data_IF_395328550423
#
_entry.id   IF_395328550423
#
_cell.length_a   1.000
_cell.length_b   1.000
_cell.length_c   1.000
_cell.angle_alpha   90.00
_cell.angle_beta   90.00
_cell.angle_gamma   90.00
#
_symmetry.space_group_name_H-M   'P 1'
#
loop_
_entity.id
_entity.type
_entity.pdbx_description
1 polymer ?
#
# COMPACT_ATOMS: atom_id res chain seq x y z
N UNK A 1 17.79 -2.76 17.71
CA UNK A 1 16.36 -3.58 17.38
C UNK A 1 15.36 -3.91 18.18
N UNK A 2 16.32 -4.22 19.59
CA UNK A 2 16.08 -4.77 20.88
C UNK A 2 15.03 -4.06 21.51
N UNK A 3 14.82 -2.59 21.54
CA UNK A 3 13.91 -1.66 22.65
C UNK A 3 12.41 -1.34 21.76
N UNK A 4 12.05 -2.76 20.55
CA UNK A 4 10.64 -2.23 19.84
C UNK A 4 9.89 -3.89 20.34
N UNK A 5 10.89 -4.27 20.94
CA UNK A 5 10.07 -5.99 21.30
C UNK A 5 9.25 -5.88 22.23
N UNK A 6 9.66 -5.02 23.03
CA UNK A 6 8.76 -5.02 24.19
C UNK A 6 7.21 -4.30 23.96
N UNK A 7 7.07 -3.58 22.76
CA UNK A 7 6.05 -2.71 22.09
C UNK A 7 5.03 -3.81 21.57
N UNK A 8 5.44 -5.25 21.19
CA UNK A 8 4.65 -5.63 20.80
C UNK A 8 3.96 -6.70 21.33
N UNK A 9 2.10 -6.47 20.64
CA UNK A 9 1.18 -7.39 21.68
C UNK A 9 1.66 -8.98 21.47
N UNK A 10 1.45 -9.49 22.21
CA UNK A 10 1.44 -11.10 21.95
C UNK A 10 -0.48 -11.55 21.52
N UNK A 11 -0.72 -11.63 19.99
CA UNK A 11 -1.53 -11.29 19.52
C UNK A 11 -1.61 -11.66 18.19
N UNK A 12 -2.60 -12.23 17.48
CA UNK A 12 -2.29 -12.26 16.20
C UNK A 12 -2.36 -11.14 15.18
N UNK A 13 -1.50 -11.20 13.71
CA UNK A 13 -1.38 -9.63 12.94
C UNK A 13 -1.37 -10.69 11.63
N UNK A 14 -2.21 -9.72 10.84
CA UNK A 14 -2.36 -9.79 9.68
C UNK A 14 -1.81 -8.97 8.92
N UNK A 15 -1.51 -9.29 8.00
CA UNK A 15 -1.10 -7.86 6.63
C UNK A 15 -1.87 -8.12 5.55
N UNK A 16 -2.29 -6.81 5.02
CA UNK A 16 -3.15 -6.52 4.35
C UNK A 16 -2.39 -5.22 3.25
N UNK A 17 -2.67 -5.95 2.29
CA UNK A 17 -2.20 -4.58 1.26
C UNK A 17 -2.93 -3.41 0.46
N UNK A 18 -3.14 -2.52 0.13
CA UNK A 18 -4.21 -1.42 -0.55
C UNK A 18 -3.38 -0.69 -1.74
N UNK A 19 -4.02 -1.51 -2.78
CA UNK A 19 -3.19 -0.94 -3.93
C UNK A 19 -4.33 -0.55 -5.02
N UNK A 20 -4.17 0.75 -5.54
CA UNK A 20 -4.85 1.41 -6.62
C UNK A 20 -4.79 0.84 -7.54
N UNK A 21 -5.84 1.03 -9.07
CA UNK A 21 -5.33 1.00 -10.08
C UNK A 21 -4.10 1.47 -11.08
N UNK A 22 -3.71 0.86 -12.08
CA UNK A 22 -2.33 1.22 -12.37
C UNK A 22 -2.99 2.61 -13.31
N UNK A 23 -4.18 2.34 -14.00
CA UNK A 23 -4.70 3.90 -14.47
C UNK A 23 -4.43 5.47 -13.98
N UNK A 24 -4.05 5.19 -12.74
CA UNK A 24 -4.44 6.41 -11.76
C UNK A 24 -2.74 6.72 -11.83
N UNK A 25 -2.01 6.31 -12.47
CA UNK A 25 -0.36 5.94 -12.06
C UNK A 25 0.22 6.96 -12.73
N UNK A 26 -0.08 7.80 -13.76
CA UNK A 26 -0.13 9.02 -14.22
C UNK A 26 -0.54 10.55 -13.61
N UNK A 27 -1.43 10.39 -12.96
CA UNK A 27 -2.20 11.78 -11.57
C UNK A 27 -1.32 11.09 -10.29
N UNK A 28 -1.38 10.07 -9.79
CA UNK A 28 -0.48 9.98 -9.52
C UNK A 28 0.94 10.65 -8.94
N UNK A 29 1.54 10.16 -9.73
CA UNK A 29 2.76 10.75 -10.42
C UNK A 29 2.87 12.23 -10.51
N UNK A 30 2.60 12.69 -11.08
CA UNK A 30 2.22 14.26 -11.04
C UNK A 30 1.82 14.59 -9.59
N UNK A 31 1.37 14.11 -8.78
CA UNK A 31 0.73 14.86 -7.83
C UNK A 31 1.38 13.58 -6.03
N UNK A 32 2.54 13.62 -6.20
CA UNK A 32 3.02 11.82 -5.39
C UNK A 32 2.59 12.23 -3.79
N UNK A 33 2.87 13.45 -3.13
CA UNK A 33 2.75 14.06 -1.44
C UNK A 33 1.26 13.61 -2.02
N UNK A 34 0.29 14.52 -2.63
CA UNK A 34 -1.18 14.33 -2.33
C UNK A 34 -1.52 13.46 -2.27
N UNK A 35 -1.63 12.25 -3.77
CA UNK A 35 -1.97 11.10 -3.67
C UNK A 35 -1.71 10.30 -2.99
N UNK A 36 -0.39 10.25 -2.30
CA UNK A 36 0.47 9.50 -1.30
C UNK A 36 -0.54 9.36 0.32
N UNK A 37 -0.80 10.80 0.63
CA UNK A 37 -1.56 11.17 2.21
C UNK A 37 -2.74 10.62 1.67
N UNK A 38 -3.52 10.95 0.43
CA UNK A 38 -4.89 10.07 0.04
C UNK A 38 -5.28 8.64 0.03
N UNK A 39 -4.23 8.21 -0.11
CA UNK A 39 -3.54 6.57 -0.20
C UNK A 39 -3.85 6.08 1.13
N UNK A 40 -3.36 6.91 2.28
CA UNK A 40 -2.91 6.94 3.19
C UNK A 40 -4.32 6.98 4.01
N UNK A 41 -4.93 8.06 3.84
CA UNK A 41 -6.08 8.38 4.80
C UNK A 41 -7.24 7.32 4.17
N UNK A 42 -7.53 7.17 3.06
CA UNK A 42 -8.37 6.14 2.05
C UNK A 42 -7.68 4.74 2.97
N UNK A 43 -7.30 4.30 3.53
CA UNK A 43 -6.75 2.71 3.69
C UNK A 43 -6.61 3.10 5.63
N UNK A 44 -6.29 4.12 5.98
CA UNK A 44 -6.62 4.37 7.32
C UNK A 44 -7.99 4.38 7.90
N UNK A 45 -8.96 5.06 7.03
CA UNK A 45 -10.22 5.10 7.20
C UNK A 45 -10.98 3.92 7.07
N UNK A 46 -10.84 3.26 5.89
CA UNK A 46 -10.90 1.77 5.55
C UNK A 46 -11.28 1.05 6.75
N UNK A 47 -9.80 0.80 7.10
CA UNK A 47 -9.54 -0.19 8.85
C UNK A 47 -10.39 0.07 9.65
N UNK A 48 -10.46 1.48 10.11
CA UNK A 48 -10.98 2.24 10.96
C UNK A 48 -12.13 1.67 11.28
N UNK A 49 -13.38 1.89 10.18
CA UNK A 49 -14.76 2.24 9.88
C UNK A 49 -14.78 1.00 9.98
N UNK A 50 -14.51 -0.27 9.28
CA UNK A 50 -14.67 -1.43 9.41
C UNK A 50 -14.43 -2.63 10.81
N UNK A 51 -13.37 -2.51 11.11
CA UNK A 51 -13.54 -2.59 12.73
C UNK A 51 -13.88 -2.36 13.73
N UNK A 52 -14.43 -1.04 13.39
CA UNK A 52 -15.44 -0.13 14.80
C UNK A 52 -17.05 -0.79 13.98
N UNK A 53 -17.13 -1.38 13.36
CA UNK A 53 -18.49 -1.95 12.99
C UNK A 53 -18.38 -3.34 14.21
N UNK A 54 -19.29 -3.26 15.26
CA UNK A 54 -19.74 -4.26 15.40
C UNK A 54 -20.28 -6.15 14.86
N UNK A 55 -20.58 -5.78 13.13
CA UNK A 55 -20.69 -6.85 12.47
C UNK A 55 -19.76 -7.46 11.95
N UNK A 56 -18.62 -7.18 12.51
CA UNK A 56 -17.22 -7.29 12.46
C UNK A 56 -16.41 -7.81 13.67
N UNK A 57 -15.25 -6.72 13.78
CA UNK A 57 -15.11 -6.56 14.86
C UNK A 57 -16.09 -6.15 16.52
N UNK A 58 -15.94 -4.59 16.15
CA UNK A 58 -16.76 -4.07 17.11
C UNK A 58 -16.00 -3.15 18.47
N UNK A 59 -14.28 -2.98 17.66
CA UNK A 59 -13.50 -2.10 18.20
C UNK A 59 -12.26 -1.45 17.79
N UNK A 60 -11.77 -1.12 18.19
CA UNK A 60 -10.94 -0.25 17.48
C UNK A 60 -9.29 -0.67 17.50
N UNK A 61 -8.82 -1.10 16.70
CA UNK A 61 -7.55 -1.63 16.21
C UNK A 61 -6.38 -0.64 15.98
N UNK A 62 -4.96 -1.79 16.84
CA UNK A 62 -3.53 -0.91 16.06
C UNK A 62 -3.51 -1.61 14.97
N UNK A 63 -2.84 -0.73 14.27
CA UNK A 63 -2.06 -0.86 12.76
C UNK A 63 -0.98 -0.07 12.39
N UNK A 64 -0.27 -0.24 11.37
CA UNK A 64 1.13 0.15 10.68
C UNK A 64 1.13 0.33 9.81
N UNK A 65 0.82 1.27 8.82
CA UNK A 65 0.89 1.52 7.21
C UNK A 65 2.22 1.91 6.69
N UNK A 66 2.60 0.94 5.86
CA UNK A 66 3.90 1.58 4.86
C UNK A 66 4.21 2.21 3.45
N UNK A 67 3.98 2.89 3.22
CA UNK A 67 4.17 2.90 1.65
C UNK A 67 5.18 2.37 0.75
N UNK A 68 4.70 2.03 -0.15
CA UNK A 68 6.06 1.33 -1.31
C UNK A 68 5.30 2.20 -2.45
N UNK A 69 6.32 2.47 -3.62
CA UNK A 69 5.80 2.77 -4.72
C UNK A 69 6.23 2.30 -5.87
N UNK A 70 7.22 1.18 -5.48
CA UNK A 70 7.51 -0.08 -6.77
C UNK A 70 6.77 -1.28 -6.33
N UNK A 71 6.90 -1.97 -7.86
CA UNK A 71 6.21 -3.21 -7.83
C UNK A 71 7.11 -4.25 -8.07
N UNK A 72 7.08 -5.88 -8.53
CA UNK A 72 8.35 -6.51 -8.49
C UNK A 72 9.03 -6.37 -9.45
N UNK A 73 8.52 -5.55 -10.77
CA UNK A 73 9.44 -5.27 -11.79
C UNK A 73 9.71 -4.13 -11.87
N UNK A 74 10.34 -2.94 -10.43
CA UNK A 74 10.49 -1.98 -10.36
C UNK A 74 9.58 -0.94 -10.77
N UNK A 75 8.48 -1.09 -11.84
CA UNK A 75 7.95 -0.03 -12.31
C UNK A 75 7.25 0.25 -10.96
N UNK A 76 6.44 2.06 -11.33
CA UNK A 76 5.74 2.64 -10.72
C UNK A 76 4.66 2.08 -9.95
N UNK A 77 4.38 1.62 -8.69
CA UNK A 77 3.42 0.93 -8.55
C UNK A 77 2.76 1.16 -7.03
N UNK A 78 2.34 2.29 -6.46
CA UNK A 78 1.69 3.07 -5.34
C UNK A 78 0.97 2.06 -4.26
N UNK A 79 1.28 1.41 -3.50
CA UNK A 79 0.65 0.90 -2.38
C UNK A 79 1.28 0.86 -0.77
N UNK A 80 -0.03 0.34 -0.23
CA UNK A 80 0.53 0.48 1.38
C UNK A 80 0.49 -0.90 2.00
N UNK A 81 1.75 -1.41 2.19
CA UNK A 81 1.61 -2.14 3.29
C UNK A 81 1.08 -2.00 4.59
N UNK A 82 0.02 -2.80 5.20
CA UNK A 82 -0.19 -2.33 6.55
C UNK A 82 -0.65 -4.03 7.62
N UNK A 83 0.37 -3.62 8.79
CA UNK A 83 0.46 -4.71 9.69
C UNK A 83 -1.07 -4.18 10.79
N UNK A 84 -2.02 -5.19 10.61
CA UNK A 84 -2.88 -4.88 11.42
C UNK A 84 -3.23 -5.91 12.60
N UNK A 85 -3.16 -5.49 13.75
CA UNK A 85 -3.32 -6.01 14.58
C UNK A 85 -4.60 -7.03 14.75
N UNK A 86 -5.10 -8.32 15.40
CA UNK A 86 -5.89 -9.43 15.26
C UNK A 86 -6.93 -9.26 16.60
N UNK A 87 -6.73 -7.81 17.18
CA UNK A 87 -7.84 -7.50 17.95
C UNK A 87 -7.85 -6.25 18.23
N UNK A 88 -8.46 -5.50 19.17
CA UNK A 88 -8.32 -3.95 19.83
C UNK A 88 -9.54 -3.34 21.00
N UNK A 89 -9.58 -2.69 21.04
CA UNK A 89 -9.97 -1.54 22.38
C UNK A 89 -11.64 -1.31 22.36
N UNK A 90 -12.74 -2.02 22.75
CA UNK A 90 -13.95 -1.11 22.51
C UNK A 90 -14.17 -0.34 23.25
N UNK A 91 -15.32 0.34 22.71
CA UNK A 91 -15.40 1.64 23.45
C UNK A 91 -15.84 1.83 24.85
N UNK A 92 -15.67 0.73 25.38
CA UNK A 92 -15.55 0.65 27.18
C UNK A 92 -13.91 -0.09 27.49
N UNK A 93 -12.96 0.23 26.52
CA UNK A 93 -11.84 -0.13 26.93
C UNK A 93 -11.41 -1.61 27.13
N UNK A 94 -12.33 -2.76 26.83
CA UNK A 94 -12.13 -3.72 27.19
C UNK A 94 -11.31 -5.04 25.74
N UNK A 95 -10.78 -5.50 26.27
CA UNK A 95 -10.00 -6.39 24.64
C UNK A 95 -11.16 -7.20 24.12
N UNK A 96 -10.77 -6.82 22.94
CA UNK A 96 -11.92 -7.82 21.67
C UNK A 96 -10.74 -8.17 20.35
N UNK A 97 -11.29 -9.87 20.41
CA UNK A 97 -10.32 -10.33 19.29
C UNK A 97 -11.30 -11.12 18.57
N UNK A 98 -10.60 -11.86 17.65
CA UNK A 98 -11.17 -12.56 16.74
C UNK A 98 -10.87 -13.85 16.95
N UNK A 99 -9.70 -14.33 17.53
CA UNK A 99 -8.64 -15.68 17.85
C UNK A 99 -7.82 -15.13 16.62
N UNK A 100 -7.65 -16.82 16.01
CA UNK A 100 -6.55 -16.18 14.64
C UNK A 100 -7.27 -16.11 13.57
N UNK A 101 -8.50 -16.10 13.32
CA UNK A 101 -9.40 -15.88 12.12
C UNK A 101 -9.47 -13.83 11.79
N UNK A 102 -9.15 -14.32 10.03
CA UNK A 102 -9.01 -12.73 10.06
C UNK A 102 -10.93 -12.02 9.94
N UNK A 103 -10.87 -11.22 9.81
CA UNK A 103 -12.49 -11.03 10.54
C UNK A 103 -13.15 -10.02 9.73
N UNK A 104 -12.07 -9.67 8.60
CA UNK A 104 -12.94 -8.59 7.68
C UNK A 104 -13.09 -9.13 6.29
N UNK A 105 -13.90 -8.92 5.32
CA UNK A 105 -14.35 -9.61 4.13
C UNK A 105 -13.82 -9.00 3.24
N UNK A 106 -12.72 -9.63 2.49
CA UNK A 106 -11.98 -8.55 1.22
C UNK A 106 -13.16 -7.60 0.83
N UNK A 107 -13.79 -8.08 0.29
CA UNK A 107 -14.91 -7.19 -0.85
C UNK A 107 -15.37 -5.92 -0.12
N UNK A 108 -15.30 -5.98 1.32
CA UNK A 108 -15.74 -4.63 1.83
C UNK A 108 -14.68 -3.87 2.09
N UNK A 109 -13.60 -4.49 2.53
CA UNK A 109 -12.36 -3.86 2.64
C UNK A 109 -12.58 -2.77 1.01
N UNK A 110 -12.70 -4.01 -0.04
CA UNK A 110 -12.60 -3.74 -1.52
C UNK A 110 -13.19 -2.54 -2.05
N UNK A 111 -14.40 -2.48 -1.49
CA UNK A 111 -15.66 -1.51 -1.66
C UNK A 111 -15.33 0.04 -1.06
N UNK A 112 -15.09 -0.17 0.73
CA UNK A 112 -15.09 0.76 1.37
C UNK A 112 -13.84 1.83 1.06
N UNK A 113 -12.62 1.05 0.85
CA UNK A 113 -11.67 2.09 0.51
C UNK A 113 -11.42 2.35 -0.68
N UNK A 114 -12.05 1.83 -2.25
CA UNK A 114 -12.72 2.28 -3.32
C UNK A 114 -13.14 3.56 -2.98
N UNK A 115 -14.34 3.65 -2.49
CA UNK A 115 -15.37 4.78 -2.59
C UNK A 115 -13.93 5.89 -1.65
N UNK A 116 -13.52 5.73 -0.19
CA UNK A 116 -12.92 6.76 0.09
C UNK A 116 -11.95 7.13 -0.66
N UNK A 117 -10.89 6.38 -1.25
CA UNK A 117 -10.09 7.19 -2.50
C UNK A 117 -10.38 7.70 -3.59
N UNK A 118 -11.66 7.24 -4.41
CA UNK A 118 -12.51 8.03 -5.23
C UNK A 118 -13.15 9.70 -4.79
N UNK A 119 -13.76 9.24 -4.06
CA UNK A 119 -14.63 10.52 -2.88
C UNK A 119 -13.56 11.63 -3.17
N UNK A 120 -12.25 11.39 -2.24
CA UNK A 120 -10.96 11.98 -2.32
C UNK A 120 -10.72 12.89 -3.47
N UNK A 121 -10.19 11.55 -4.34
CA UNK A 121 -10.00 12.25 -5.60
C UNK A 121 -10.85 13.16 -6.37
N UNK A 122 -11.77 12.78 -6.62
CA UNK A 122 -13.20 13.89 -7.12
C UNK A 122 -13.15 15.12 -6.29
N UNK A 123 -12.77 14.86 -4.77
CA UNK A 123 -12.58 16.69 -3.87
C UNK A 123 -11.35 17.27 -4.69
N UNK A 124 -10.50 16.52 -5.01
CA UNK A 124 -8.95 17.35 -5.10
C UNK A 124 -9.06 17.65 -6.50
N UNK A 125 -10.27 17.32 -7.36
CA UNK A 125 -10.15 17.74 -8.63
C UNK A 125 -11.11 18.84 -8.67
N UNK A 126 -12.43 18.87 -8.23
CA UNK A 126 -13.18 20.13 -8.25
C UNK A 126 -12.53 21.09 -7.67
N UNK A 127 -11.76 21.22 -6.99
CA UNK A 127 -10.83 22.09 -5.69
C UNK A 127 -9.53 22.84 -6.16
N UNK A 128 -9.50 22.07 -7.54
CA UNK A 128 -8.32 22.36 -8.33
C UNK A 128 -7.17 22.05 -7.78
N UNK A 129 -6.43 21.56 -6.80
CA UNK A 129 -5.64 20.60 -6.01
C UNK A 129 -4.85 19.80 -6.50
N UNK A 130 -5.15 19.16 -8.33
CA UNK A 130 -4.37 18.42 -9.22
C UNK A 130 -3.70 19.18 -10.17
N UNK A 131 -2.65 18.94 -9.73
CA UNK A 131 -1.38 19.42 -11.49
C UNK A 131 -1.43 18.00 -12.14
N UNK A 132 -1.27 18.59 -13.51
CA UNK A 132 -1.18 17.48 -14.42
C UNK A 132 0.25 17.95 -15.64
N UNK A 133 0.75 16.84 -15.36
CA UNK A 133 2.07 17.11 -16.18
C UNK A 133 2.39 15.67 -17.17
N UNK A 134 2.78 15.64 -18.23
CA UNK A 134 3.16 14.66 -18.99
C UNK A 134 1.61 14.34 -19.18
N UNK A 135 2.13 12.73 -19.45
CA UNK A 135 0.85 11.81 -19.85
C UNK A 135 -0.15 11.81 -18.62
N UNK A 136 -0.35 12.92 -17.74
CA UNK A 136 -2.00 13.46 -17.16
C UNK A 136 -2.23 14.58 -17.81
N UNK A 137 -1.70 15.43 -18.82
CA UNK A 137 -2.25 16.49 -19.07
C UNK A 137 -3.70 16.42 -19.22
N UNK A 138 -3.82 15.28 -20.38
CA UNK A 138 -5.52 15.26 -20.97
C UNK A 138 -6.46 14.88 -19.85
N UNK A 139 -5.78 14.37 -18.47
CA UNK A 139 -6.97 14.51 -17.36
C UNK A 139 -7.39 15.92 -16.89
N UNK A 140 -6.59 16.78 -16.94
CA UNK A 140 -7.21 18.27 -16.95
C UNK A 140 -8.98 18.84 -17.69
N UNK A 141 -8.74 17.76 -18.29
CA UNK A 141 -10.29 18.10 -19.20
C UNK A 141 -11.40 17.57 -18.60
N UNK A 142 -12.41 17.87 -17.79
CA UNK A 142 -13.67 17.17 -17.39
C UNK A 142 -14.32 16.01 -17.94
N UNK A 143 -13.85 15.54 -19.09
CA UNK A 143 -14.70 14.34 -20.00
C UNK A 143 -13.62 13.47 -19.93
N UNK A 144 -12.47 13.47 -19.78
CA UNK A 144 -10.94 12.71 -19.96
C UNK A 144 -11.09 12.14 -18.27
N UNK A 145 -11.26 12.98 -17.06
CA UNK A 145 -11.04 13.19 -15.95
C UNK A 145 -12.42 11.72 -15.54
N UNK A 146 -13.57 12.31 -16.39
CA UNK A 146 -14.70 11.61 -15.61
C UNK A 146 -14.86 10.06 -16.26
N UNK A 147 -14.41 9.67 -17.61
CA UNK A 147 -13.80 8.58 -18.00
C UNK A 147 -12.65 7.85 -17.69
N UNK A 148 -11.68 8.84 -16.81
CA UNK A 148 -10.99 7.52 -15.76
C UNK A 148 -11.31 7.18 -14.61
N UNK A 149 -12.54 7.84 -13.53
CA UNK A 149 -13.17 7.89 -13.12
C UNK A 149 -13.62 6.78 -12.89
N UNK A 150 -14.84 6.35 -14.01
CA UNK A 150 -15.83 5.53 -14.61
C UNK A 150 -14.90 4.26 -14.85
N UNK A 151 -13.66 4.08 -15.26
CA UNK A 151 -12.57 2.98 -15.48
C UNK A 151 -11.80 2.46 -14.07
N UNK A 152 -11.96 3.59 -13.14
CA UNK A 152 -11.65 2.88 -11.82
C UNK A 152 -12.98 2.54 -11.22
N UNK A 153 -13.78 2.47 -11.70
CA UNK A 153 -14.86 2.06 -10.99
C UNK A 153 -15.40 0.39 -11.62
N UNK A 154 -14.59 0.58 -12.36
CA UNK A 154 -15.24 -0.74 -13.22
C UNK A 154 -13.64 -1.54 -13.21
N UNK A 155 -12.93 -1.10 -12.63
CA UNK A 155 -11.84 -1.57 -12.38
C UNK A 155 -11.45 -2.73 -10.50
N UNK A 156 -10.95 -3.54 -11.02
CA UNK A 156 -11.02 -4.70 -9.73
C UNK A 156 -9.81 -3.87 -8.52
N UNK A 157 -10.56 -3.68 -7.66
CA UNK A 157 -9.24 -3.21 -6.58
C UNK A 157 -9.46 -4.55 -5.24
N UNK A 158 -8.58 -5.24 -5.68
CA UNK A 158 -8.41 -6.07 -4.64
C UNK A 158 -7.10 -5.81 -3.74
N UNK A 159 -7.98 -5.69 -2.80
CA UNK A 159 -7.20 -5.97 -1.23
C UNK A 159 -6.54 -7.08 -1.00
N UNK A 160 -5.14 -7.50 -0.85
CA UNK A 160 -4.80 -8.62 -0.40
C UNK A 160 -4.41 -8.32 1.05
N UNK A 161 -4.93 -9.64 1.44
CA UNK A 161 -4.85 -10.38 2.86
C UNK A 161 -4.47 -12.02 3.24
N UNK A 162 -3.28 -11.58 4.36
CA UNK A 162 -3.26 -12.83 4.66
C UNK A 162 -2.52 -12.98 6.08
N UNK A 163 -3.10 -13.99 6.92
CA UNK A 163 -2.76 -14.32 8.15
C UNK A 163 -0.69 -14.41 7.82
N UNK A 164 -0.41 -13.97 8.58
CA UNK A 164 1.49 -13.92 7.94
C UNK A 164 2.22 -14.01 9.33
N UNK A 165 1.98 -13.64 10.36
CA UNK A 165 2.92 -13.33 11.26
C UNK A 165 2.66 -14.54 12.46
N UNK A 166 3.57 -15.37 13.11
CA UNK A 166 3.61 -16.44 14.26
C UNK A 166 3.95 -15.59 15.07
N UNK A 167 3.18 -14.72 15.99
CA UNK A 167 4.01 -13.67 16.90
C UNK A 167 4.83 -12.76 16.66
N UNK A 168 5.19 -12.12 17.90
CA UNK A 168 5.71 -10.44 17.53
C UNK A 168 7.06 -10.87 17.22
N UNK A 169 7.80 -11.60 16.69
CA UNK A 169 9.54 -11.97 16.26
C UNK A 169 9.28 -11.26 14.65
N UNK A 170 7.90 -12.63 14.24
CA UNK A 170 7.67 -12.32 13.00
C UNK A 170 7.39 -10.88 12.27
N UNK A 171 6.55 -10.17 12.93
CA UNK A 171 6.53 -8.67 12.61
C UNK A 171 7.29 -7.66 12.39
N UNK A 172 8.52 -7.64 13.60
CA UNK A 172 9.74 -6.93 13.75
C UNK A 172 10.55 -7.26 12.30
N UNK A 173 10.69 -8.78 11.99
CA UNK A 173 11.76 -9.01 11.27
C UNK A 173 10.95 -8.68 9.89
N UNK A 174 9.58 -8.80 9.88
CA UNK A 174 8.54 -8.00 8.55
C UNK A 174 9.27 -6.48 8.40
N UNK A 175 8.86 -5.92 9.41
CA UNK A 175 9.01 -4.28 9.76
C UNK A 175 10.76 -4.28 9.22
N UNK A 176 11.58 -5.09 9.49
CA UNK A 176 13.36 -4.75 9.55
C UNK A 176 13.12 -4.42 7.76
N UNK A 177 12.20 -5.92 6.87
CA UNK A 177 12.55 -5.94 5.73
C UNK A 177 11.94 -4.98 4.69
N UNK A 178 10.68 -4.18 5.46
CA UNK A 178 10.64 -2.88 4.62
C UNK A 178 10.45 -1.86 4.80
N UNK A 179 11.18 -1.70 6.26
CA UNK A 179 11.47 -0.19 6.39
C UNK A 179 12.51 0.02 5.45
N UNK A 180 13.57 -0.86 5.35
CA UNK A 180 14.85 -0.51 4.71
C UNK A 180 14.87 -1.17 3.12
N UNK A 181 13.79 -1.50 3.14
CA UNK A 181 13.80 -2.31 1.00
C UNK A 181 14.57 -1.37 0.29
N UNK A 182 15.92 -1.69 -0.53
CA UNK A 182 16.06 -0.82 -2.00
C UNK A 182 15.17 -1.68 -2.41
N UNK A 183 14.75 -0.97 -3.57
CA UNK A 183 13.94 -1.27 -4.33
C UNK A 183 14.30 -2.63 -5.04
N UNK A 184 15.33 -3.31 -5.33
CA UNK A 184 16.22 -4.35 -5.91
C UNK A 184 17.33 -5.07 -5.05
N UNK A 185 17.57 -6.07 -4.53
CA UNK A 185 18.44 -6.68 -3.85
C UNK A 185 19.51 -7.41 -4.65
N UNK A 186 20.12 -7.74 -4.96
CA UNK A 186 21.60 -7.99 -5.71
C UNK A 186 21.58 -9.59 -6.17
N UNK A 187 20.88 -10.49 -4.87
CA UNK A 187 21.03 -11.74 -5.39
C UNK A 187 19.56 -11.40 -6.58
N UNK A 188 18.58 -10.88 -7.09
CA UNK A 188 17.53 -10.81 -7.76
C UNK A 188 18.20 -10.10 -9.34
N UNK A 189 19.64 -10.00 -8.79
CA UNK A 189 20.12 -9.42 -10.65
C UNK A 189 20.66 -10.77 -11.10
N UNK A 190 20.97 -11.31 -11.96
CA UNK A 190 21.33 -12.13 -13.08
C UNK A 190 22.18 -12.17 -13.83
N UNK A 191 21.98 -10.99 -14.75
CA UNK A 191 22.89 -10.82 -15.43
C UNK A 191 22.59 -9.27 -15.79
N UNK A 192 24.37 -8.27 -16.26
CA UNK A 192 24.37 -7.15 -16.40
C UNK A 192 25.54 -6.89 -17.71
N UNK A 193 25.00 -6.23 -18.85
CA UNK A 193 25.63 -6.00 -19.85
C UNK A 193 25.95 -4.32 -20.25
N UNK A 194 26.47 -3.78 -21.50
CA UNK A 194 26.76 -2.50 -21.26
C UNK A 194 25.11 -2.41 -21.50
N UNK A 195 24.29 -2.88 -22.56
CA UNK A 195 23.04 -2.73 -23.15
C UNK A 195 22.20 -2.53 -21.91
N UNK A 196 21.75 -3.65 -21.11
CA UNK A 196 20.64 -4.77 -20.77
C UNK A 196 20.85 -5.10 -19.05
N UNK A 197 19.66 -5.17 -18.94
CA UNK A 197 19.51 -5.48 -17.28
C UNK A 197 18.35 -6.85 -17.17
N UNK A 198 19.00 -7.91 -16.79
CA UNK A 198 18.04 -8.95 -16.73
C UNK A 198 18.06 -9.35 -15.10
N UNK A 199 16.88 -9.47 -14.32
CA UNK A 199 16.36 -9.70 -12.85
C UNK A 199 15.33 -10.54 -13.04
N UNK A 200 15.30 -11.54 -11.35
CA UNK A 200 13.97 -11.89 -11.37
C UNK A 200 12.90 -11.11 -10.80
N UNK A 201 11.82 -11.35 -11.36
CA UNK A 201 10.71 -10.42 -10.71
C UNK A 201 9.31 -11.99 -10.65
N UNK A 202 8.73 -11.27 -9.63
CA UNK A 202 7.34 -12.12 -9.19
C UNK A 202 6.14 -12.00 -10.21
N UNK A 203 5.46 -12.97 -10.63
CA UNK A 203 4.61 -12.74 -11.77
C UNK A 203 3.08 -13.11 -10.66
N UNK A 204 2.47 -12.25 -10.13
CA UNK A 204 1.80 -12.22 -9.83
C UNK A 204 0.26 -12.62 -9.98
N UNK A 205 -0.05 -12.40 -11.40
CA UNK A 205 -1.10 -13.16 -12.50
C UNK A 205 -0.70 -14.62 -12.57
N UNK A 206 0.28 -15.16 -12.61
CA UNK A 206 0.74 -16.53 -12.60
C UNK A 206 1.35 -16.90 -11.29
N UNK A 207 0.24 -16.92 -9.94
CA UNK A 207 0.81 -17.12 -9.08
C UNK A 207 1.94 -16.98 -7.61
N UNK A 208 2.05 -16.01 -8.13
CA UNK A 208 3.67 -15.42 -7.89
C UNK A 208 5.17 -15.96 -8.37
N UNK A 209 5.14 -16.78 -9.47
CA UNK A 209 6.12 -17.80 -10.23
C UNK A 209 7.21 -16.54 -10.30
N UNK A 210 8.28 -16.83 -9.99
CA UNK A 210 9.43 -16.34 -10.28
C UNK A 210 9.46 -16.26 -11.99
N UNK A 211 9.89 -15.23 -12.34
CA UNK A 211 10.15 -14.95 -13.84
C UNK A 211 11.19 -14.10 -14.31
N UNK A 212 12.39 -14.08 -15.00
CA UNK A 212 13.38 -13.74 -15.67
C UNK A 212 12.67 -11.77 -16.46
N UNK A 213 13.18 -11.01 -16.36
CA UNK A 213 13.10 -9.84 -17.41
C UNK A 213 14.01 -9.12 -17.15
N UNK A 214 14.33 -8.76 -18.80
CA UNK A 214 15.22 -7.74 -18.94
C UNK A 214 15.02 -7.00 -19.36
N UNK A 215 15.52 -5.78 -19.35
CA UNK A 215 14.83 -4.11 -19.62
C UNK A 215 16.55 -3.63 -19.60
N UNK A 216 16.47 -2.51 -21.00
CA UNK A 216 17.37 -1.94 -21.18
C UNK A 216 17.99 -0.91 -19.85
N UNK A 217 19.79 -1.01 -19.88
CA UNK A 217 20.36 -0.60 -18.73
C UNK A 217 20.03 1.01 -18.23
N UNK A 218 19.63 1.77 -19.32
CA UNK A 218 18.88 3.04 -18.79
C UNK A 218 16.97 3.06 -18.64
N UNK A 219 16.49 1.94 -18.63
CA UNK A 219 15.31 2.11 -18.10
C UNK A 219 15.49 1.47 -16.72
N UNK A 220 16.52 0.43 -16.18
CA UNK A 220 17.00 -0.12 -14.69
C UNK A 220 17.16 1.06 -14.48
N UNK A 221 17.97 2.01 -14.66
CA UNK A 221 18.59 2.77 -13.79
C UNK A 221 16.93 3.84 -13.38
N UNK A 222 16.50 4.47 -14.66
CA UNK A 222 15.26 5.16 -14.01
C UNK A 222 14.35 4.72 -13.27
N UNK A 223 13.96 3.45 -13.44
CA UNK A 223 12.97 2.92 -12.69
C UNK A 223 13.43 2.55 -10.65
N UNK A 224 14.86 2.19 -11.06
CA UNK A 224 15.77 2.30 -9.59
C UNK A 224 15.51 3.80 -9.01
N UNK A 225 15.82 4.70 -9.78
CA UNK A 225 15.86 6.24 -9.43
C UNK A 225 14.65 6.89 -8.78
N UNK A 226 13.62 5.93 -9.43
CA UNK A 226 12.26 6.71 -9.19
C UNK A 226 11.71 5.65 -8.03
N UNK A 227 11.94 4.48 -7.75
CA UNK A 227 12.08 3.84 -6.51
C UNK A 227 12.86 4.52 -5.33
N UNK A 228 14.11 4.49 -5.23
CA UNK A 228 14.55 5.61 -4.24
C UNK A 228 14.00 7.08 -4.09
N UNK A 229 13.95 8.01 -4.92
CA UNK A 229 13.08 9.10 -4.48
C UNK A 229 12.17 9.07 -3.58
N UNK A 230 11.29 7.98 -3.82
CA UNK A 230 9.76 7.82 -3.12
C UNK A 230 10.24 7.42 -1.87
N UNK A 231 11.60 7.09 -1.91
CA UNK A 231 12.25 6.85 -0.36
C UNK A 231 12.22 7.82 0.94
N UNK A 232 12.52 9.32 0.19
CA UNK A 232 12.76 10.29 0.31
C UNK A 232 11.60 11.25 1.29
N UNK A 233 10.33 11.23 0.58
CA UNK A 233 8.57 10.75 0.85
C UNK A 233 8.51 10.20 2.26
N UNK A 234 8.72 8.82 1.67
CA UNK A 234 8.33 7.94 2.93
C UNK A 234 9.07 7.93 3.94
N UNK A 235 10.77 8.57 3.93
CA UNK A 235 10.84 8.84 5.37
C UNK A 235 10.24 9.44 6.38
N UNK A 236 9.63 10.71 5.92
CA UNK A 236 9.29 12.61 6.43
C UNK A 236 7.56 11.49 6.55
N UNK A 237 7.26 11.14 6.34
CA UNK A 237 5.47 10.35 6.36
C UNK A 237 4.99 9.01 7.11
N UNK A 238 6.26 8.30 7.02
CA UNK A 238 5.95 6.64 6.28
C UNK A 238 5.72 5.93 7.95
N UNK A 239 5.39 6.21 8.88
CA UNK A 239 5.04 5.92 9.88
C UNK A 239 3.57 6.14 10.52
N UNK A 240 2.57 6.26 9.99
CA UNK A 240 1.52 6.51 10.85
C UNK A 240 0.99 4.76 11.59
N UNK A 241 1.47 5.51 12.93
CA UNK A 241 0.73 4.25 13.89
C UNK A 241 -0.37 4.77 13.95
N UNK A 242 -1.91 4.07 14.21
CA UNK A 242 -2.35 4.13 14.79
C UNK A 242 -2.11 3.27 16.27
N UNK A 243 -1.53 3.57 17.04
CA UNK A 243 -1.28 3.52 18.37
C UNK A 243 -2.53 4.12 19.41
N UNK A 244 -3.68 3.18 20.14
CA UNK A 244 -4.53 3.35 21.14
C UNK A 244 -4.64 4.62 21.34
N UNK A 245 -5.42 5.13 21.46
CA UNK A 245 -5.26 6.53 22.55
C UNK A 245 -5.45 6.54 23.91
N UNK A 246 -4.14 7.14 24.13
CA UNK A 246 -3.89 7.33 25.47
C UNK A 246 -5.29 7.34 26.56
#
# INVERSE_FOLDING_TARGET
>A
MDARREDVLDAPYFHLVFTVPDILNPIIYSNQKLLYDTLYHAASATISELTADPKHLGANVGYICILHTWGSEMNFHPHIHTILLGGGLTSKNEWKDNGTEFFLPIWAISRVFRGKYMDELKNLWNTNQLEFHGTAEKYRNHYTFKELLDSCYDAEWIPYCKKTFNGAQSVIDYLGKYTHRIAISNHRIIRMDDETVTFFVKDYRNKGEWKELTISGIEFIRRFFDACAAKTFCQNSSLRTSLFPK
#
